data_IF_622947972435
#
_entry.id   IF_622947972435
#
_cell.length_a   1.000
_cell.length_b   1.000
_cell.length_c   1.000
_cell.angle_alpha   90.00
_cell.angle_beta   90.00
_cell.angle_gamma   90.00
#
_symmetry.space_group_name_H-M   'P 1'
#
loop_
_entity.id
_entity.type
_entity.pdbx_description
1 polymer ?
#
# COMPACT_ATOMS: atom_id res chain seq x y z
N UNK A 1 -7.84 65.34 30.19
CA UNK A 1 -7.92 64.78 28.95
C UNK A 1 -6.78 63.38 28.98
N UNK A 2 -7.21 62.86 30.04
CA UNK A 2 -6.29 61.36 30.20
C UNK A 2 -6.76 60.49 29.81
N UNK A 3 -8.16 60.01 30.17
CA UNK A 3 -9.15 58.82 30.02
C UNK A 3 -8.84 58.22 28.57
N UNK A 4 -9.10 58.51 27.36
CA UNK A 4 -9.21 58.68 26.53
C UNK A 4 -7.78 57.67 26.24
N UNK A 5 -7.06 57.95 26.63
CA UNK A 5 -5.98 57.46 26.17
C UNK A 5 -5.42 55.68 27.20
N UNK A 6 -6.32 55.56 28.41
CA UNK A 6 -6.40 54.28 29.06
C UNK A 6 -7.16 53.47 28.27
N UNK A 7 -8.28 53.67 27.86
CA UNK A 7 -9.34 53.19 26.87
C UNK A 7 -8.20 52.94 25.26
N UNK A 8 -7.62 53.64 24.98
CA UNK A 8 -7.17 52.81 23.86
C UNK A 8 -5.66 51.94 24.56
N UNK A 9 -4.72 51.99 25.09
CA UNK A 9 -3.90 51.06 26.24
C UNK A 9 -4.55 49.67 26.25
N UNK A 10 -5.75 49.90 27.26
CA UNK A 10 -6.49 48.51 27.01
C UNK A 10 -6.89 48.04 25.80
N UNK A 11 -7.43 48.70 25.00
CA UNK A 11 -8.01 47.87 23.40
C UNK A 11 -6.44 47.64 22.70
N UNK A 12 -5.43 48.07 22.74
CA UNK A 12 -4.17 47.50 22.54
C UNK A 12 -3.76 46.31 22.67
N UNK A 13 -4.14 46.29 23.96
CA UNK A 13 -3.60 45.13 24.76
C UNK A 13 -4.50 44.23 24.65
N UNK A 14 -6.03 44.06 24.45
CA UNK A 14 -6.91 43.16 24.29
C UNK A 14 -6.83 42.89 22.70
N UNK A 15 -6.55 43.69 21.99
CA UNK A 15 -6.13 43.40 20.83
C UNK A 15 -5.10 42.36 20.36
N UNK A 16 -3.71 42.56 20.92
CA UNK A 16 -2.23 42.14 21.36
C UNK A 16 -2.69 40.47 21.39
N UNK A 17 -3.55 40.48 22.87
CA UNK A 17 -3.67 39.37 23.28
C UNK A 17 -4.84 38.42 22.56
N UNK A 18 -6.06 38.74 21.61
CA UNK A 18 -6.62 38.33 20.70
C UNK A 18 -5.96 37.38 19.65
N UNK A 19 -4.59 38.42 19.06
CA UNK A 19 -3.64 38.24 18.13
C UNK A 19 -2.71 37.14 18.21
N UNK A 20 -2.52 37.01 19.55
CA UNK A 20 -1.74 35.79 20.09
C UNK A 20 -2.43 34.57 20.53
N UNK A 21 -3.77 34.61 20.90
CA UNK A 21 -4.39 33.47 20.60
C UNK A 21 -5.17 32.76 19.71
N UNK A 22 -5.42 33.99 18.60
CA UNK A 22 -5.18 33.13 16.74
C UNK A 22 -4.34 32.59 16.48
N UNK A 23 -2.69 33.44 16.91
CA UNK A 23 -1.72 32.77 16.43
C UNK A 23 -1.63 31.28 17.05
N UNK A 24 -1.56 31.02 18.39
CA UNK A 24 -1.94 29.72 19.14
C UNK A 24 -2.72 29.00 18.83
N UNK A 25 -3.91 29.08 18.30
CA UNK A 25 -4.75 27.91 17.76
C UNK A 25 -4.10 27.87 16.25
N UNK A 26 -3.33 28.47 15.63
CA UNK A 26 -2.84 28.53 13.94
C UNK A 26 -1.61 27.47 14.36
N UNK A 27 -1.08 27.71 14.60
CA UNK A 27 0.59 27.57 15.12
C UNK A 27 0.90 26.51 15.76
N UNK A 28 0.07 26.20 16.73
CA UNK A 28 0.29 24.86 18.11
C UNK A 28 -0.57 23.68 17.30
N UNK A 29 0.61 22.81 17.62
CA UNK A 29 1.02 21.58 17.10
C UNK A 29 -0.28 20.75 16.70
N UNK A 30 -1.22 20.73 17.34
CA UNK A 30 -2.75 20.05 17.17
C UNK A 30 -3.59 21.28 16.57
N UNK A 31 -3.14 22.36 15.46
CA UNK A 31 -4.35 22.99 15.77
C UNK A 31 -4.83 22.96 14.27
N UNK A 32 -6.00 23.73 13.29
CA UNK A 32 -6.79 23.43 12.93
C UNK A 32 -6.54 22.80 11.68
N UNK A 33 -5.45 23.81 11.25
CA UNK A 33 -5.00 23.06 9.99
C UNK A 33 -4.00 21.76 9.54
N UNK A 34 -3.83 21.15 11.40
CA UNK A 34 -3.26 19.59 11.03
C UNK A 34 -4.34 18.88 10.97
N UNK A 35 -5.62 19.13 12.03
CA UNK A 35 -6.33 18.86 11.68
C UNK A 35 -7.41 18.30 10.24
N UNK A 36 -7.42 19.55 9.98
CA UNK A 36 -8.06 19.50 8.27
C UNK A 36 -6.89 18.73 7.31
N UNK A 37 -5.27 18.80 7.44
CA UNK A 37 -4.65 18.11 6.77
C UNK A 37 -4.92 16.50 7.21
N UNK A 38 -4.85 16.42 8.21
CA UNK A 38 -5.37 14.96 8.57
C UNK A 38 -6.48 13.83 8.22
N UNK A 39 -7.10 15.47 8.24
CA UNK A 39 -8.67 14.78 7.52
C UNK A 39 -8.46 13.76 6.35
N UNK A 40 -8.27 14.68 5.55
CA UNK A 40 -7.87 15.04 3.67
C UNK A 40 -6.71 13.47 3.37
N UNK A 41 -5.71 13.32 4.27
CA UNK A 41 -4.72 12.49 4.41
C UNK A 41 -5.79 10.89 4.45
N UNK A 42 -6.33 10.95 5.94
CA UNK A 42 -7.37 9.72 6.33
C UNK A 42 -8.51 9.57 4.94
N UNK A 43 -8.71 10.29 4.45
CA UNK A 43 -9.76 9.98 3.05
C UNK A 43 -8.65 9.95 2.11
N UNK A 44 -7.87 10.74 1.81
CA UNK A 44 -6.83 9.82 0.51
C UNK A 44 -6.64 8.40 0.33
N UNK A 45 -5.96 8.12 1.70
CA UNK A 45 -5.99 6.78 2.46
C UNK A 45 -7.05 5.57 1.82
N UNK A 46 -8.25 5.88 2.78
CA UNK A 46 -9.15 5.22 2.68
C UNK A 46 -9.80 4.73 0.99
N UNK A 47 -9.84 6.11 0.01
CA UNK A 47 -9.91 5.98 -1.22
C UNK A 47 -8.68 5.39 -2.19
N UNK A 48 -7.91 5.11 -2.17
CA UNK A 48 -6.73 4.44 -2.07
C UNK A 48 -6.98 2.87 -2.06
N UNK A 49 -6.79 2.64 -0.34
CA UNK A 49 -7.37 1.48 -0.01
C UNK A 49 -8.82 0.49 -0.85
N UNK A 50 -9.66 1.18 -0.98
CA UNK A 50 -10.88 0.79 -1.93
C UNK A 50 -10.57 0.45 -3.33
N UNK A 51 -10.02 1.85 -4.02
CA UNK A 51 -9.34 1.37 -5.59
C UNK A 51 -8.28 0.28 -5.36
N UNK A 52 -7.50 -0.35 -4.16
CA UNK A 52 -7.38 -1.34 -4.35
C UNK A 52 -7.48 -2.54 -4.33
N UNK A 53 -8.42 -2.53 -3.51
CA UNK A 53 -9.19 -3.61 -3.18
C UNK A 53 -10.06 -4.21 -4.28
N UNK A 54 -10.71 -2.95 -4.91
CA UNK A 54 -11.39 -3.67 -6.24
C UNK A 54 -10.45 -3.81 -7.38
N UNK A 55 -9.32 -3.00 -7.43
CA UNK A 55 -8.50 -4.06 -8.39
C UNK A 55 -8.17 -5.57 -7.58
N UNK A 56 -7.38 -5.50 -6.69
CA UNK A 56 -7.73 -7.21 -6.43
C UNK A 56 -8.36 -8.50 -6.54
N UNK A 57 -9.52 -7.81 -6.02
CA UNK A 57 -10.86 -8.61 -6.24
C UNK A 57 -10.95 -8.94 -7.66
N UNK A 58 -10.78 -7.94 -9.20
CA UNK A 58 -10.68 -8.07 -10.09
C UNK A 58 -9.75 -9.24 -10.93
N UNK A 59 -8.34 -9.07 -10.25
CA UNK A 59 -7.14 -9.90 -10.27
C UNK A 59 -7.52 -11.47 -9.55
N UNK A 60 -8.33 -11.02 -8.25
CA UNK A 60 -8.43 -12.44 -7.99
C UNK A 60 -9.55 -13.42 -9.09
N UNK A 61 -10.54 -12.69 -9.53
CA UNK A 61 -11.63 -13.21 -10.90
C UNK A 61 -10.59 -13.69 -12.06
N UNK A 62 -10.19 -12.60 -12.00
CA UNK A 62 -9.11 -13.26 -13.67
C UNK A 62 -8.37 -14.56 -13.25
N UNK A 63 -7.58 -14.59 -11.93
CA UNK A 63 -6.42 -15.39 -11.70
C UNK A 63 -7.90 -17.01 -11.76
N UNK A 64 -8.72 -16.88 -11.13
CA UNK A 64 -9.76 -17.96 -11.12
C UNK A 64 -10.46 -18.36 -12.59
N UNK A 65 -10.73 -17.19 -13.15
CA UNK A 65 -10.91 -17.72 -14.68
C UNK A 65 -9.72 -18.45 -15.36
N UNK A 66 -8.43 -17.62 -15.18
CA UNK A 66 -7.27 -18.66 -15.60
C UNK A 66 -7.01 -20.13 -15.06
N UNK A 67 -7.54 -19.76 -14.17
CA UNK A 67 -6.95 -21.47 -12.83
C UNK A 67 -8.51 -22.42 -13.13
N UNK A 68 -9.53 -22.14 -13.86
CA UNK A 68 -10.86 -22.77 -13.22
C UNK A 68 -10.55 -23.71 -14.50
N UNK A 69 -9.62 -24.07 -15.12
CA UNK A 69 -9.40 -25.19 -16.07
C UNK A 69 -8.56 -26.44 -15.07
N UNK A 70 -8.69 -27.41 -14.49
CA UNK A 70 -7.72 -28.59 -13.83
C UNK A 70 -6.43 -28.96 -14.97
N UNK A 71 -6.47 -28.76 -15.96
CA UNK A 71 -5.47 -29.34 -16.91
C UNK A 71 -4.82 -28.58 -16.90
N UNK A 72 -4.83 -27.02 -17.22
CA UNK A 72 -3.34 -25.93 -16.98
C UNK A 72 -2.96 -25.62 -15.62
N UNK A 73 -3.31 -26.22 -14.75
CA UNK A 73 -2.85 -26.29 -13.24
C UNK A 73 -1.62 -27.28 -13.39
N UNK A 74 -2.69 -28.51 -13.69
CA UNK A 74 -1.34 -29.59 -13.73
C UNK A 74 -0.24 -29.57 -14.90
N UNK A 75 -0.56 -28.88 -16.26
CA UNK A 75 0.62 -28.43 -17.08
C UNK A 75 1.43 -27.84 -16.52
N UNK A 76 1.17 -26.65 -15.93
CA UNK A 76 2.23 -25.49 -15.27
C UNK A 76 2.75 -26.05 -13.82
N UNK A 77 2.20 -27.02 -13.08
CA UNK A 77 2.44 -28.08 -11.63
C UNK A 77 3.97 -28.82 -12.47
N UNK A 78 3.26 -29.74 -13.33
CA UNK A 78 4.07 -30.51 -14.27
C UNK A 78 5.56 -30.27 -14.99
N UNK A 79 5.17 -28.88 -15.45
CA UNK A 79 6.26 -28.14 -16.50
C UNK A 79 6.83 -27.41 -16.15
N UNK A 80 7.06 -26.22 -15.33
CA UNK A 80 7.07 -24.95 -14.91
C UNK A 80 7.62 -25.32 -12.90
N UNK A 81 7.36 -25.93 -12.45
CA UNK A 81 7.38 -26.63 -10.96
C UNK A 81 7.88 -27.77 -10.64
N UNK A 82 8.23 -28.68 -11.70
CA UNK A 82 8.27 -30.08 -11.65
C UNK A 82 7.63 -31.05 -10.68
N UNK A 83 6.50 -30.58 -10.12
CA UNK A 83 5.82 -31.25 -9.44
C UNK A 83 5.12 -32.49 -9.68
N UNK A 84 4.70 -33.55 -8.81
CA UNK A 84 4.32 -35.02 -9.39
C UNK A 84 3.71 -35.33 -8.44
N UNK A 85 2.51 -36.15 -8.44
CA UNK A 85 1.48 -36.65 -7.91
C UNK A 85 1.93 -37.85 -6.86
N UNK A 86 1.38 -38.37 -5.27
CA UNK A 86 1.23 -39.31 -4.70
C UNK A 86 1.35 -40.50 -5.45
N UNK A 87 2.55 -40.87 -5.87
CA UNK A 87 2.22 -42.44 -6.65
C UNK A 87 3.07 -42.93 -8.05
N UNK A 88 3.55 -41.47 -8.57
CA UNK A 88 3.97 -41.17 -9.80
C UNK A 88 5.14 -41.82 -10.15
N UNK A 89 5.62 -42.84 -10.98
CA UNK A 89 7.17 -43.33 -11.36
C UNK A 89 7.98 -42.12 -12.19
N UNK A 90 9.00 -41.73 -11.32
CA UNK A 90 9.92 -40.69 -12.50
C UNK A 90 10.80 -41.88 -12.79
N UNK A 91 10.45 -41.23 -14.61
CA UNK A 91 11.67 -41.33 -15.46
C UNK A 91 12.84 -40.97 -15.73
N UNK A 92 14.30 -41.47 -15.37
CA UNK A 92 15.50 -40.61 -16.15
C UNK A 92 15.68 -41.00 -17.14
N UNK A 93 15.60 -40.26 -18.31
CA UNK A 93 16.37 -40.58 -19.44
C UNK A 93 17.55 -40.34 -19.79
N UNK A 94 18.36 -41.49 -19.26
CA UNK A 94 19.80 -41.64 -19.68
C UNK A 94 20.68 -41.68 -20.84
N UNK A 95 21.29 -40.52 -21.46
CA UNK A 95 21.98 -41.02 -22.58
C UNK A 95 22.71 -41.86 -22.43
N UNK A 96 22.72 -43.22 -23.80
CA UNK A 96 23.72 -44.10 -23.28
C UNK A 96 24.97 -43.86 -23.26
N UNK A 97 26.02 -44.08 -22.55
CA UNK A 97 27.43 -44.12 -22.28
C UNK A 97 28.34 -44.49 -23.83
N UNK A 98 28.28 -43.54 -24.47
CA UNK A 98 29.21 -43.61 -25.89
C UNK A 98 30.56 -44.42 -24.89
N UNK A 99 30.53 -45.75 -25.28
CA UNK A 99 31.91 -45.94 -24.98
C UNK A 99 32.68 -46.00 -26.03
N UNK A 100 34.16 -44.72 -25.81
CA UNK A 100 34.67 -44.95 -27.03
C UNK A 100 35.80 -46.31 -26.55
N UNK A 101 35.89 -46.71 -27.62
CA UNK A 101 36.94 -47.91 -27.95
C UNK A 101 37.76 -47.72 -27.07
N UNK A 102 38.93 -48.33 -26.00
CA UNK A 102 40.23 -48.37 -26.03
C UNK A 102 41.39 -48.09 -26.80
N UNK A 103 42.28 -47.45 -26.36
CA UNK A 103 43.31 -46.92 -27.37
C UNK A 103 44.23 -48.19 -27.90
N UNK A 104 44.50 -48.40 -28.71
CA UNK A 104 45.44 -49.39 -29.56
C UNK A 104 46.67 -49.20 -29.07
#
# INVERSE_FOLDING_TARGET
>A
MTESSRYQKILLLSLGFFLLLVLMAVFHENGILNAYRLEQEQLKMKHENESLRAKNDKFRLEINALKSDPYEIEKIARERLNLIKPGDQVYHIVQPKKTLPPPQ
#
